data_IF_794813351435
#
_entry.id   IF_794813351435
#
_cell.length_a   1.000
_cell.length_b   1.000
_cell.length_c   1.000
_cell.angle_alpha   90.00
_cell.angle_beta   90.00
_cell.angle_gamma   90.00
#
_symmetry.space_group_name_H-M   'P 1'
#
loop_
_entity.id
_entity.type
_entity.pdbx_description
1 polymer ?
#
# COMPACT_ATOMS: atom_id res chain seq x y z
N UNK A 1 8.93 -26.14 -0.05
CA UNK A 1 9.29 -25.48 0.67
C UNK A 1 10.49 -25.35 -0.05
N UNK A 2 10.90 -24.27 -0.52
CA UNK A 2 12.32 -23.61 -1.05
C UNK A 2 13.27 -23.45 0.25
N UNK A 3 14.53 -24.39 0.10
CA UNK A 3 14.79 -24.10 1.06
C UNK A 3 16.11 -23.30 1.04
N UNK A 4 15.89 -22.32 0.35
CA UNK A 4 17.15 -20.85 -0.33
C UNK A 4 16.33 -20.00 0.70
N UNK A 5 14.96 -19.61 0.94
CA UNK A 5 14.83 -18.72 1.82
C UNK A 5 14.86 -18.55 3.06
N UNK A 6 16.45 -17.95 3.58
CA UNK A 6 16.48 -17.17 4.62
C UNK A 6 15.43 -16.68 5.65
N UNK A 7 14.80 -17.80 6.35
CA UNK A 7 13.52 -17.17 7.19
C UNK A 7 13.94 -16.80 8.64
N UNK A 8 13.58 -15.65 9.00
CA UNK A 8 14.06 -15.04 10.39
C UNK A 8 12.41 -14.61 10.92
N UNK A 9 12.81 -14.57 12.27
CA UNK A 9 11.00 -13.93 12.97
C UNK A 9 11.75 -12.14 12.87
N UNK A 10 10.38 -11.52 12.12
CA UNK A 10 10.49 -10.18 12.69
C UNK A 10 9.98 -10.22 14.51
N UNK A 11 10.44 -9.52 15.54
CA UNK A 11 9.76 -9.43 16.76
C UNK A 11 9.77 -7.67 16.65
N UNK A 12 8.45 -6.72 17.30
CA UNK A 12 7.95 -5.88 17.49
C UNK A 12 8.44 -5.59 18.78
N UNK A 13 10.00 -5.10 19.05
CA UNK A 13 9.72 -4.70 20.78
C UNK A 13 9.16 -3.80 21.38
N UNK A 14 8.63 -2.66 20.47
CA UNK A 14 8.39 -1.92 21.79
C UNK A 14 7.27 -1.48 20.13
N UNK A 15 6.16 -0.67 20.54
CA UNK A 15 4.95 -0.24 19.96
C UNK A 15 4.41 0.40 20.70
N UNK A 16 5.07 2.17 20.82
CA UNK A 16 4.27 3.21 21.55
C UNK A 16 3.35 4.19 20.97
N UNK A 17 2.34 4.28 21.15
CA UNK A 17 1.59 5.19 20.19
C UNK A 17 0.96 6.68 21.05
N UNK A 18 0.74 7.85 20.50
CA UNK A 18 -0.41 8.71 21.29
C UNK A 18 -0.81 9.04 20.06
N UNK A 19 -2.40 8.85 20.55
CA UNK A 19 -3.56 9.50 19.60
C UNK A 19 -4.32 10.28 20.12
N UNK A 20 -5.12 11.49 18.99
CA UNK A 20 -6.32 12.07 19.04
C UNK A 20 -7.15 12.26 18.24
N UNK A 21 -8.35 11.35 18.99
CA UNK A 21 -9.86 11.45 18.34
C UNK A 21 -10.95 12.09 18.63
N UNK A 22 -12.03 12.59 18.21
CA UNK A 22 -12.87 13.12 18.08
C UNK A 22 -13.62 13.68 16.76
N UNK A 23 -14.53 14.74 17.08
CA UNK A 23 -15.38 15.13 16.22
C UNK A 23 -15.24 16.87 16.37
N UNK A 24 -15.54 17.22 15.18
CA UNK A 24 -14.90 18.20 14.88
C UNK A 24 -16.13 19.19 14.58
N UNK A 25 -17.35 18.69 14.11
CA UNK A 25 -18.91 19.28 14.20
C UNK A 25 -19.27 17.48 14.27
N UNK A 26 -20.89 17.44 13.52
CA UNK A 26 -21.93 17.03 14.10
C UNK A 26 -21.49 15.92 12.34
N UNK A 27 -20.60 16.64 11.46
CA UNK A 27 -20.28 16.35 10.33
C UNK A 27 -18.97 15.01 10.07
N UNK A 28 -18.19 16.10 10.96
CA UNK A 28 -16.57 16.10 11.00
C UNK A 28 -16.09 15.02 12.05
N UNK A 29 -15.52 13.97 11.45
CA UNK A 29 -14.90 13.34 12.57
C UNK A 29 -13.28 12.81 12.12
N UNK A 30 -12.48 13.04 13.28
CA UNK A 30 -10.79 12.79 12.99
C UNK A 30 -9.94 11.82 13.60
N UNK A 31 -8.85 10.96 13.22
CA UNK A 31 -8.44 10.35 13.96
C UNK A 31 -6.86 10.31 13.55
N UNK A 32 -6.48 11.05 14.76
CA UNK A 32 -4.75 11.02 13.70
C UNK A 32 -3.67 10.37 15.36
N UNK A 33 -2.72 9.61 14.84
CA UNK A 33 -1.85 8.98 15.57
C UNK A 33 -0.27 9.24 15.28
N UNK A 34 0.41 9.45 16.54
CA UNK A 34 1.61 9.18 16.53
C UNK A 34 1.85 7.99 16.80
N UNK A 35 2.99 6.98 15.99
CA UNK A 35 3.24 5.59 16.66
C UNK A 35 5.01 5.24 16.29
N UNK A 36 5.50 4.99 17.46
CA UNK A 36 6.97 4.41 17.27
C UNK A 36 7.00 3.04 17.55
N UNK A 37 7.70 2.47 16.58
CA UNK A 37 7.48 0.92 16.14
C UNK A 37 9.12 0.64 16.89
N UNK A 38 9.88 -0.30 17.27
CA UNK A 38 11.51 -1.04 17.54
C UNK A 38 10.81 -2.33 16.72
N UNK A 39 11.59 -2.49 15.87
CA UNK A 39 11.53 -4.22 15.06
C UNK A 39 12.77 -4.06 15.32
N UNK A 40 13.11 -5.60 15.54
CA UNK A 40 14.48 -6.85 15.37
C UNK A 40 13.75 -7.21 14.50
N UNK A 41 14.86 -7.82 13.37
CA UNK A 41 14.57 -8.33 11.98
C UNK A 41 13.14 -7.81 11.39
N UNK A 42 13.38 -6.29 10.95
CA UNK A 42 12.24 -6.35 10.09
C UNK A 42 12.49 -6.63 8.46
N UNK A 43 11.86 -7.71 8.13
CA UNK A 43 11.71 -8.03 6.67
C UNK A 43 12.02 -7.65 5.78
N UNK A 44 12.36 -7.10 5.30
CA UNK A 44 12.67 -5.69 3.51
C UNK A 44 12.96 -7.02 2.32
N UNK A 45 12.25 -6.72 1.23
CA UNK A 45 12.60 -7.66 0.07
C UNK A 45 13.45 -6.59 -1.10
N UNK A 46 14.33 -7.58 -1.42
CA UNK A 46 15.23 -6.81 -2.46
C UNK A 46 15.86 -7.75 -3.51
N UNK A 47 16.32 -7.50 -4.22
CA UNK A 47 16.69 -8.28 -5.34
C UNK A 47 18.02 -8.22 -5.14
N UNK A 48 18.74 -9.93 -4.94
CA UNK A 48 19.69 -10.58 -4.56
C UNK A 48 19.79 -11.25 -5.98
N UNK A 49 20.96 -11.37 -5.96
CA UNK A 49 22.64 -12.17 -7.15
C UNK A 49 22.42 -13.50 -6.54
N UNK A 50 21.63 -14.66 -7.18
CA UNK A 50 22.08 -16.08 -7.09
C UNK A 50 22.74 -16.71 -7.68
N UNK A 51 23.86 -16.92 -7.72
CA UNK A 51 25.03 -17.29 -7.90
C UNK A 51 25.01 -18.40 -9.02
N UNK A 52 24.15 -19.41 -7.94
CA UNK A 52 23.73 -21.13 -8.85
C UNK A 52 23.14 -20.73 -10.07
N UNK A 53 22.34 -19.99 -10.71
CA UNK A 53 22.03 -20.08 -11.33
C UNK A 53 21.92 -18.89 -12.71
N UNK A 54 22.53 -17.71 -12.22
CA UNK A 54 23.17 -16.58 -12.90
C UNK A 54 21.66 -15.64 -13.15
N UNK A 55 20.37 -16.00 -12.59
CA UNK A 55 19.08 -15.26 -12.29
C UNK A 55 18.93 -14.27 -11.64
N UNK A 56 19.27 -12.82 -11.65
CA UNK A 56 19.14 -11.73 -11.05
C UNK A 56 18.20 -10.93 -10.75
N UNK A 57 17.03 -11.48 -11.10
CA UNK A 57 15.38 -11.05 -10.80
C UNK A 57 14.93 -11.95 -9.75
N UNK A 58 15.73 -12.51 -8.83
CA UNK A 58 15.32 -13.31 -7.18
C UNK A 58 15.27 -11.62 -6.29
N UNK A 59 14.13 -12.19 -5.33
CA UNK A 59 13.88 -11.48 -4.24
C UNK A 59 14.28 -12.22 -3.21
N UNK A 60 14.93 -11.46 -2.54
CA UNK A 60 15.42 -11.89 -1.49
C UNK A 60 15.07 -11.30 -0.16
N UNK A 61 14.72 -11.88 1.22
CA UNK A 61 14.20 -11.15 2.72
C UNK A 61 15.79 -10.98 3.04
N UNK A 62 15.84 -9.69 3.25
CA UNK A 62 16.61 -9.20 4.18
C UNK A 62 16.75 -8.14 5.70
N UNK A 63 16.73 -8.83 6.72
CA UNK A 63 16.45 -8.70 8.02
C UNK A 63 17.25 -7.76 8.50
N UNK A 64 16.84 -6.36 8.96
CA UNK A 64 17.24 -5.23 9.79
C UNK A 64 16.68 -5.10 10.80
N UNK A 65 17.64 -4.43 11.94
CA UNK A 65 16.78 -3.98 12.86
C UNK A 65 16.50 -2.27 12.82
N UNK A 66 15.19 -2.42 12.73
CA UNK A 66 14.56 -1.27 12.27
C UNK A 66 13.83 -0.23 12.88
N UNK A 67 13.93 1.51 13.19
CA UNK A 67 12.83 1.94 14.18
C UNK A 67 12.12 2.43 12.81
N UNK A 68 10.96 2.57 13.39
CA UNK A 68 10.21 3.46 12.63
C UNK A 68 8.50 4.14 13.04
N UNK A 69 8.96 5.83 12.88
CA UNK A 69 7.77 6.90 13.78
C UNK A 69 6.59 6.98 12.20
N UNK A 70 6.06 6.36 12.61
CA UNK A 70 4.51 6.24 11.72
C UNK A 70 3.58 8.20 11.91
N UNK A 71 3.24 8.88 11.52
CA UNK A 71 2.03 9.86 11.45
C UNK A 71 1.23 9.26 10.68
N UNK A 72 0.14 8.79 11.49
CA UNK A 72 -1.13 8.59 10.54
C UNK A 72 -2.19 9.21 10.87
N UNK A 73 -2.98 9.87 10.06
CA UNK A 73 -3.96 10.90 10.16
C UNK A 73 -5.48 10.26 9.21
N UNK A 74 -6.58 10.35 10.21
CA UNK A 74 -8.08 9.99 8.96
C UNK A 74 -8.92 11.41 9.26
N UNK A 75 -9.65 11.67 8.36
CA UNK A 75 -10.80 12.76 8.65
C UNK A 75 -12.11 11.72 7.47
N UNK A 76 -12.86 11.97 7.97
CA UNK A 76 -14.33 11.41 7.24
C UNK A 76 -15.22 12.96 7.59
N UNK A 77 -15.70 13.28 6.47
CA UNK A 77 -16.53 14.20 5.84
C UNK A 77 -18.09 13.92 5.87
N UNK A 78 -19.08 13.87 6.32
CA UNK A 78 -20.56 13.74 5.90
C UNK A 78 -21.27 14.54 5.16
N UNK A 79 -21.33 14.80 3.93
CA UNK A 79 -22.02 15.47 2.91
C UNK A 79 -23.20 15.61 2.65
N UNK A 80 -24.02 15.61 3.45
CA UNK A 80 -25.56 15.67 3.34
C UNK A 80 -25.53 13.89 3.53
N UNK A 81 -26.63 13.54 4.01
CA UNK A 81 -27.25 12.11 3.95
C UNK A 81 -26.07 10.79 3.11
N UNK A 82 -26.09 11.20 2.08
CA UNK A 82 -25.86 10.60 0.64
C UNK A 82 -24.37 10.59 0.23
N UNK A 83 -23.49 11.55 1.24
CA UNK A 83 -22.15 11.46 0.36
C UNK A 83 -21.02 11.32 1.97
N UNK A 84 -20.30 10.40 1.54
CA UNK A 84 -19.00 10.12 2.48
C UNK A 84 -18.04 10.80 1.95
N UNK A 85 -17.27 11.34 2.33
CA UNK A 85 -16.09 11.66 2.18
C UNK A 85 -14.86 11.27 3.48
N UNK A 86 -13.57 10.25 2.84
CA UNK A 86 -12.47 9.90 3.80
C UNK A 86 -11.30 10.26 3.23
N UNK A 87 -10.93 10.57 4.02
CA UNK A 87 -9.13 11.29 3.55
C UNK A 87 -8.27 10.35 4.78
N UNK A 88 -7.51 9.38 4.41
CA UNK A 88 -6.35 8.32 5.34
C UNK A 88 -4.87 8.94 4.74
N UNK A 89 -4.23 9.17 5.55
CA UNK A 89 -2.84 9.62 5.45
C UNK A 89 -1.67 8.50 6.11
N UNK A 90 -0.79 8.35 5.65
CA UNK A 90 0.11 8.00 6.24
C UNK A 90 1.55 8.37 6.41
N UNK A 91 2.04 9.01 6.92
CA UNK A 91 3.62 9.64 6.74
C UNK A 91 4.82 8.26 7.65
N UNK A 92 5.88 8.02 6.99
CA UNK A 92 6.53 7.10 7.49
C UNK A 92 8.28 7.50 7.50
N UNK A 93 8.99 7.36 8.61
CA UNK A 93 10.00 7.94 9.12
C UNK A 93 11.12 6.32 9.15
N UNK A 94 11.97 5.59 8.65
CA UNK A 94 12.15 4.24 8.78
C UNK A 94 14.03 4.91 9.08
N UNK A 95 14.37 4.07 9.78
CA UNK A 95 15.39 4.25 10.60
C UNK A 95 16.05 2.81 10.24
N UNK A 96 16.85 2.50 9.38
CA UNK A 96 17.71 1.23 9.59
C UNK A 96 19.05 1.20 10.24
N UNK A 97 19.41 -0.29 10.63
CA UNK A 97 20.62 -0.69 11.30
C UNK A 97 21.90 -0.01 10.27
N UNK A 98 21.40 -1.58 9.42
CA UNK A 98 22.71 -1.85 8.82
C UNK A 98 22.57 -1.71 7.02
N UNK A 99 21.20 -1.41 6.92
CA UNK A 99 21.08 -1.22 5.22
C UNK A 99 20.17 -0.03 5.13
N UNK A 100 20.75 0.40 3.91
CA UNK A 100 20.74 2.07 3.52
C UNK A 100 19.25 2.60 3.39
N UNK A 101 18.79 1.53 3.38
CA UNK A 101 16.96 2.15 2.70
C UNK A 101 16.11 0.88 3.48
N UNK A 102 14.89 1.18 3.92
CA UNK A 102 13.95 0.22 3.99
C UNK A 102 13.14 -0.07 2.19
N UNK A 103 13.78 -0.93 2.36
CA UNK A 103 13.73 -1.50 0.58
C UNK A 103 11.67 -1.93 0.86
N UNK A 104 11.43 -1.00 -0.73
CA UNK A 104 9.80 -1.22 -0.76
C UNK A 104 8.91 -0.55 0.06
N UNK A 105 9.43 0.00 1.08
CA UNK A 105 8.70 0.65 1.58
C UNK A 105 8.44 2.14 1.39
N UNK A 106 6.92 2.73 1.19
CA UNK A 106 6.78 4.07 0.81
C UNK A 106 7.10 4.83 1.96
N UNK A 107 7.69 6.06 2.02
CA UNK A 107 7.54 7.34 2.85
C UNK A 107 6.80 7.85 3.32
N UNK A 108 5.46 7.55 2.61
CA UNK A 108 4.03 8.44 2.71
C UNK A 108 3.42 7.49 1.73
N UNK A 109 1.86 7.36 2.20
CA UNK A 109 0.12 7.04 1.35
C UNK A 109 -0.90 7.94 1.64
N UNK A 110 -1.76 8.40 0.85
CA UNK A 110 -2.46 9.31 0.73
C UNK A 110 -3.67 8.06 0.01
N UNK A 111 -5.07 8.58 1.04
CA UNK A 111 -6.18 7.59 0.39
C UNK A 111 -6.97 8.24 0.46
N UNK A 112 -7.78 8.81 -0.92
CA UNK A 112 -9.16 9.97 -1.06
C UNK A 112 -10.51 8.99 -1.32
N UNK A 113 -11.32 8.29 -0.50
CA UNK A 113 -12.44 7.91 -0.81
C UNK A 113 -13.52 8.64 -0.69
N UNK A 114 -14.47 8.43 -2.00
CA UNK A 114 -15.86 9.30 -2.20
C UNK A 114 -16.87 8.08 -2.26
N UNK A 115 -17.99 7.90 -1.40
CA UNK A 115 -19.06 7.54 -1.33
C UNK A 115 -20.51 8.00 -1.62
N UNK A 116 -20.81 7.64 -2.13
CA UNK A 116 -22.54 7.94 -2.76
C UNK A 116 -23.29 6.85 -2.67
N UNK A 117 -24.41 6.80 -1.83
CA UNK A 117 -25.34 6.24 -2.10
C UNK A 117 -26.73 7.02 -1.93
N UNK A 118 -27.19 6.53 -3.22
CA UNK A 118 -28.43 7.00 -3.73
C UNK A 118 -29.59 6.37 -3.47
N UNK A 119 -30.26 6.63 -2.48
CA UNK A 119 -32.06 6.06 -2.27
C UNK A 119 -31.27 4.49 -2.04
N UNK A 120 -30.31 4.02 -1.18
CA UNK A 120 -30.36 2.55 -1.62
C UNK A 120 -30.04 1.34 -2.25
N UNK A 121 -30.09 2.10 -3.45
CA UNK A 121 -30.25 1.03 -4.34
C UNK A 121 -28.79 1.25 -5.53
N UNK A 122 -28.35 2.38 -5.48
CA UNK A 122 -26.83 2.81 -6.15
C UNK A 122 -26.02 3.69 -5.23
N UNK A 123 -25.39 2.31 -5.18
CA UNK A 123 -23.34 2.68 -4.64
C UNK A 123 -22.77 3.42 -5.65
N UNK A 124 -22.08 4.00 -5.57
CA UNK A 124 -20.92 4.53 -5.79
C UNK A 124 -19.78 4.68 -5.72
N UNK A 125 -18.64 4.33 -5.20
CA UNK A 125 -17.33 4.28 -4.80
C UNK A 125 -16.48 4.76 -5.85
N UNK A 126 -15.17 6.24 -5.30
CA UNK A 126 -14.35 6.49 -5.99
C UNK A 126 -13.37 6.42 -4.72
N UNK A 127 -12.44 6.06 -5.28
CA UNK A 127 -10.69 6.01 -4.67
C UNK A 127 -9.58 6.81 -5.61
N UNK A 128 -9.32 7.94 -5.06
CA UNK A 128 -7.89 8.30 -5.14
C UNK A 128 -6.41 7.41 -4.05
N UNK A 129 -5.63 7.20 -4.92
CA UNK A 129 -3.65 6.26 -4.01
C UNK A 129 -3.33 7.49 -4.43
N UNK A 130 -2.50 7.90 -3.65
CA UNK A 130 -1.20 8.28 -3.89
C UNK A 130 -0.17 7.67 -2.89
N UNK A 131 0.84 7.43 -3.54
CA UNK A 131 1.81 6.83 -2.71
C UNK A 131 3.37 7.32 -3.09
N UNK A 132 3.87 7.32 -2.11
CA UNK A 132 5.53 8.14 -2.49
C UNK A 132 6.00 7.46 -2.79
N UNK A 133 7.89 8.30 -3.05
CA UNK A 133 8.86 7.49 -3.14
C UNK A 133 9.19 6.13 -2.37
N UNK A 134 9.96 4.93 -3.14
CA UNK A 134 10.46 3.94 -2.29
C UNK A 134 12.16 3.73 -2.75
N UNK A 135 12.77 2.88 -1.66
CA UNK A 135 13.75 2.39 -2.37
C UNK A 135 13.64 0.99 -3.18
N UNK A 136 14.44 0.57 -4.13
CA UNK A 136 14.75 -1.03 -4.20
C UNK A 136 16.47 -1.01 -3.98
N UNK A 137 17.01 -2.40 -3.98
CA UNK A 137 17.90 -2.72 -4.22
C UNK A 137 18.26 -3.49 -5.19
N UNK A 138 19.18 -3.25 -6.40
CA UNK A 138 18.89 -3.73 -7.43
C UNK A 138 20.41 -4.71 -7.61
N UNK A 139 20.18 -5.53 -8.66
CA UNK A 139 21.71 -6.47 -8.79
C UNK A 139 22.03 -6.28 -9.87
N UNK A 140 23.26 -6.25 -9.82
CA UNK A 140 24.06 -6.32 -11.38
C UNK A 140 25.35 -7.06 -11.59
N UNK A 141 25.53 -7.30 -12.23
CA UNK A 141 26.89 -8.29 -12.63
C UNK A 141 27.74 -6.90 -13.32
N UNK A 142 29.56 -6.51 -12.79
CA UNK A 142 30.61 -5.87 -12.85
C UNK A 142 30.93 -6.66 -14.45
N UNK A 143 32.28 -5.55 -15.25
CA UNK A 143 32.54 -6.56 -16.07
C UNK A 143 33.73 -7.93 -15.73
N UNK A 144 33.69 -7.99 -14.48
CA UNK A 144 34.26 -8.88 -14.24
C UNK A 144 33.66 -10.03 -13.70
N UNK A 145 32.38 -10.16 -14.19
CA UNK A 145 31.74 -10.59 -13.08
C UNK A 145 31.17 -11.43 -12.01
N UNK A 146 31.31 -10.08 -10.68
CA UNK A 146 31.37 -10.18 -9.62
C UNK A 146 29.94 -9.57 -9.63
N UNK A 147 29.16 -10.07 -8.35
CA UNK A 147 27.94 -9.18 -7.95
C UNK A 147 27.79 -7.87 -7.63
N UNK A 148 26.91 -7.08 -8.08
CA UNK A 148 27.56 -5.56 -7.18
C UNK A 148 26.03 -5.13 -7.14
N UNK A 149 25.74 -4.39 -6.02
CA UNK A 149 24.59 -3.99 -5.58
C UNK A 149 24.24 -2.37 -5.95
N UNK A 150 23.13 -1.72 -6.33
CA UNK A 150 22.84 -0.27 -6.21
C UNK A 150 21.54 0.11 -5.78
N UNK A 151 21.19 0.94 -5.18
CA UNK A 151 20.13 1.21 -5.01
C UNK A 151 19.72 2.46 -5.72
N UNK A 152 18.32 1.64 -6.21
CA UNK A 152 17.77 2.51 -6.97
C UNK A 152 16.16 3.27 -6.43
N UNK A 153 15.46 4.62 -6.74
CA UNK A 153 14.49 5.57 -6.36
C UNK A 153 13.53 4.51 -7.51
N UNK A 154 12.54 3.86 -6.57
CA UNK A 154 11.28 3.71 -7.36
C UNK A 154 9.96 5.21 -7.22
N UNK A 155 10.14 5.49 -8.41
CA UNK A 155 8.79 7.17 -8.08
C UNK A 155 7.99 6.78 -7.29
N UNK A 156 7.27 8.01 -7.03
CA UNK A 156 5.74 7.61 -6.18
C UNK A 156 4.99 8.01 -7.30
N UNK A 157 3.70 7.04 -7.02
CA UNK A 157 2.52 7.17 -7.96
C UNK A 157 1.51 7.79 -7.62
N UNK A 158 0.21 7.70 -8.54
CA UNK A 158 -1.17 8.20 -8.69
C UNK A 158 -1.67 7.25 -8.53
N UNK A 159 -3.04 6.40 -8.45
CA UNK A 159 -3.98 5.42 -8.61
C UNK A 159 -5.30 6.25 -8.55
N UNK A 160 -6.37 5.88 -9.71
CA UNK A 160 -7.88 5.72 -9.37
C UNK A 160 -8.45 4.88 -9.75
N UNK A 161 -9.76 4.48 -8.80
CA UNK A 161 -10.84 3.59 -8.94
C UNK A 161 -11.90 4.03 -8.76
N UNK A 162 -12.54 3.13 -9.84
CA UNK A 162 -14.45 4.10 -9.70
C UNK A 162 -15.14 2.63 -9.36
N UNK A 163 -16.17 2.07 -8.54
CA UNK A 163 -16.73 0.97 -8.48
C UNK A 163 -18.37 1.60 -8.41
N UNK A 164 -19.19 0.88 -9.27
CA UNK A 164 -20.40 1.05 -8.94
C UNK A 164 -21.15 -0.23 -8.33
N UNK A 165 -22.45 -0.30 -7.51
CA UNK A 165 -23.28 -1.20 -7.92
C UNK A 165 -24.44 -0.71 -7.44
N UNK A 166 -25.32 -1.62 -8.25
CA UNK A 166 -26.75 -1.30 -8.50
C UNK A 166 -27.86 -2.77 -8.06
N UNK A 167 -28.37 -2.17 -7.14
CA UNK A 167 -28.77 -2.94 -5.75
C UNK A 167 -30.33 -3.23 -6.43
N UNK A 168 -30.31 -4.20 -7.30
CA UNK A 168 -31.94 -4.49 -8.36
C UNK A 168 -33.37 -4.88 -7.50
N UNK A 169 -32.86 -6.00 -6.51
CA UNK A 169 -33.62 -6.23 -5.04
C UNK A 169 -32.82 -6.70 -3.80
N UNK A 170 -33.54 -7.37 -3.01
CA UNK A 170 -32.96 -7.74 -1.91
C UNK A 170 -32.20 -9.14 -2.03
N UNK A 171 -32.35 -9.29 -2.99
CA UNK A 171 -31.39 -10.88 -3.03
C UNK A 171 -30.39 -10.82 -4.58
N UNK A 172 -30.85 -10.02 -5.23
CA UNK A 172 -30.19 -9.20 -6.68
C UNK A 172 -28.69 -8.27 -6.88
N UNK A 173 -27.63 -7.75 -6.92
CA UNK A 173 -27.07 -6.72 -6.95
C UNK A 173 -26.09 -7.36 -8.44
N UNK A 174 -25.79 -6.29 -8.79
CA UNK A 174 -25.10 -5.97 -9.91
C UNK A 174 -23.64 -4.91 -9.50
N UNK A 175 -22.39 -5.06 -9.79
CA UNK A 175 -21.42 -4.21 -9.55
C UNK A 175 -20.46 -4.08 -11.18
N UNK A 176 -20.24 -2.93 -11.30
CA UNK A 176 -18.90 -2.69 -12.17
C UNK A 176 -17.87 -2.19 -11.27
N UNK A 177 -16.95 -2.90 -12.06
CA UNK A 177 -15.22 -1.70 -10.99
C UNK A 177 -13.82 -1.34 -12.01
N UNK A 178 -13.59 -0.67 -11.94
CA UNK A 178 -12.91 0.24 -12.62
C UNK A 178 -11.53 0.64 -11.82
N UNK A 179 -10.63 0.21 -12.37
CA UNK A 179 -9.52 0.08 -11.71
C UNK A 179 -8.18 0.79 -12.45
N UNK A 180 -7.19 1.36 -12.02
CA UNK A 180 -6.49 2.19 -12.53
C UNK A 180 -6.48 2.79 -13.50
N UNK A 181 -7.78 3.82 -13.62
CA UNK A 181 -8.34 4.75 -14.33
C UNK A 181 -7.70 5.98 -14.96
N UNK A 182 -6.43 5.60 -14.18
CA UNK A 182 -5.17 6.73 -14.72
C UNK A 182 -4.19 6.07 -16.12
N UNK A 183 -4.81 5.34 -16.08
CA UNK A 183 -3.99 4.07 -17.04
C UNK A 183 -2.32 4.50 -16.63
N UNK A 184 -1.83 4.24 -15.74
CA UNK A 184 -0.51 4.87 -15.12
C UNK A 184 0.01 3.16 -15.09
N UNK A 185 1.36 3.09 -15.36
CA UNK A 185 1.99 1.88 -15.07
C UNK A 185 3.48 2.20 -13.97
N UNK A 186 2.98 1.84 -12.55
CA UNK A 186 3.81 1.75 -11.45
C UNK A 186 4.69 0.96 -10.97
N UNK A 187 5.13 1.10 -10.11
CA UNK A 187 6.16 -0.29 -9.68
C UNK A 187 5.88 -0.04 -7.96
N UNK A 188 5.38 -1.01 -7.33
CA UNK A 188 5.11 -1.61 -6.23
C UNK A 188 6.49 -2.27 -5.38
N UNK A 189 6.73 -2.92 -6.24
CA UNK A 189 7.72 -3.94 -6.61
C UNK A 189 8.79 -3.33 -7.58
N UNK A 190 10.46 -3.65 -7.46
CA UNK A 190 11.46 -3.53 -8.54
C UNK A 190 10.78 -4.50 -9.60
N UNK A 191 11.22 -3.98 -11.31
CA UNK A 191 10.46 -5.03 -12.13
C UNK A 191 9.28 -5.73 -12.15
N UNK A 192 8.49 -5.31 -11.51
CA UNK A 192 7.20 -5.67 -11.26
C UNK A 192 6.22 -4.52 -11.98
N UNK A 193 5.91 -4.30 -12.66
CA UNK A 193 4.89 -3.28 -13.04
C UNK A 193 3.28 -4.08 -12.76
N UNK A 194 2.58 -2.44 -12.20
CA UNK A 194 1.14 -2.84 -11.78
C UNK A 194 0.29 -3.06 -13.27
N UNK A 195 -0.81 -3.44 -13.37
CA UNK A 195 -1.79 -3.88 -14.15
C UNK A 195 -2.38 -2.65 -14.91
N UNK A 196 -2.50 -2.05 -16.14
CA UNK A 196 -2.89 -0.62 -16.72
C UNK A 196 -4.59 -0.88 -16.00
N UNK A 197 -4.76 0.05 -16.40
CA UNK A 197 -6.60 0.15 -16.72
C UNK A 197 -7.11 -1.30 -16.67
N UNK A 198 -8.24 -1.61 -16.14
CA UNK A 198 -8.54 -3.02 -15.93
C UNK A 198 -10.12 -2.64 -15.90
N UNK A 199 -11.08 -3.76 -15.86
CA UNK A 199 -11.93 -3.90 -15.54
C UNK A 199 -12.94 -4.78 -14.72
N UNK A 200 -13.91 -4.81 -14.20
CA UNK A 200 -14.39 -6.14 -13.48
C UNK A 200 -15.88 -6.17 -13.42
N UNK A 201 -16.81 -6.80 -14.07
CA UNK A 201 -18.42 -6.14 -14.19
C UNK A 201 -18.91 -8.39 -13.19
N UNK A 202 -20.14 -8.49 -12.43
CA UNK A 202 -20.19 -9.00 -11.22
C UNK A 202 -21.95 -9.35 -11.08
N UNK A 203 -22.24 -10.10 -10.61
CA UNK A 203 -23.51 -10.07 -9.88
C UNK A 203 -23.33 -10.57 -8.08
N UNK A 204 -23.99 -10.23 -7.44
CA UNK A 204 -24.73 -11.14 -6.29
C UNK A 204 -25.28 -11.66 -6.03
N UNK A 205 -25.69 -12.85 -5.74
CA UNK A 205 -27.06 -13.36 -6.00
C UNK A 205 -26.64 -14.18 -3.76
N UNK A 206 -28.13 -13.26 -2.96
CA UNK A 206 -28.48 -13.72 -1.71
C UNK A 206 -29.67 -14.35 -1.72
N UNK A 207 -29.64 -15.87 -1.47
CA UNK A 207 -30.69 -16.81 -2.02
C UNK A 207 -31.29 -16.43 -0.09
N UNK A 208 -33.11 -16.29 0.37
CA UNK A 208 -33.09 -16.57 1.78
C UNK A 208 -33.06 -17.53 2.47
#
# INVERSE_FOLDING_TARGET
>A
VDSTLNYNNTNNKYNLFLGLRGNLSSKTAYDVKLTYSQFDNMAMYAINFNDKNNLYNRFEMLYDNTSLLNLSGQLKYQLKEKINLIAKGNYYLYETKNLDYAYHRPDFDLTLTGLYNLNSKILVKADLFFVGNQWARTASVDTLGKPTYANKQLKGYFDANLGFEYRYSKMLSFFARFNNIANQRYYRWDQYPSMRFHFMLGLTFVPF
#
